data_IF_947076517810
#
_entry.id   IF_947076517810
#
_cell.length_a   1.000
_cell.length_b   1.000
_cell.length_c   1.000
_cell.angle_alpha   90.00
_cell.angle_beta   90.00
_cell.angle_gamma   90.00
#
_symmetry.space_group_name_H-M   'P 1'
#
loop_
_entity.id
_entity.type
_entity.pdbx_description
1 polymer ?
#
# COMPACT_ATOMS: atom_id res chain seq x y z
N UNK A 1 21.18 5.06 3.59
CA UNK A 1 21.68 6.36 3.09
C UNK A 1 21.55 6.60 1.41
N UNK A 2 22.31 5.25 0.81
CA UNK A 2 22.04 5.46 -0.71
C UNK A 2 20.71 5.47 -0.88
N UNK A 3 19.78 4.75 -0.51
CA UNK A 3 18.58 4.90 -1.01
C UNK A 3 18.18 6.68 -0.96
N UNK A 4 18.02 6.76 -0.18
CA UNK A 4 17.81 8.43 0.15
C UNK A 4 18.05 9.41 -0.54
N UNK A 5 19.29 9.22 -0.91
CA UNK A 5 20.20 9.97 -2.16
C UNK A 5 19.62 9.50 -3.61
N UNK A 6 19.20 8.50 -3.81
CA UNK A 6 18.26 8.03 -4.99
C UNK A 6 17.05 9.02 -5.21
N UNK A 7 16.60 8.83 -3.82
CA UNK A 7 15.11 9.32 -3.83
C UNK A 7 15.11 10.41 -4.14
N UNK A 8 16.21 11.43 -3.26
CA UNK A 8 15.82 12.71 -3.37
C UNK A 8 16.52 12.75 -4.59
N UNK A 9 17.23 12.13 -5.59
CA UNK A 9 17.71 12.58 -6.98
C UNK A 9 16.93 12.59 -7.45
N UNK A 10 16.28 11.13 -7.35
CA UNK A 10 15.05 10.85 -8.11
C UNK A 10 13.91 12.13 -8.73
N UNK A 11 13.23 12.50 -7.25
CA UNK A 11 12.53 13.78 -7.26
C UNK A 11 12.97 15.05 -7.41
N UNK A 12 14.00 14.98 -7.11
CA UNK A 12 15.12 16.80 -8.13
C UNK A 12 15.07 16.64 -9.77
N UNK A 13 15.14 14.94 -10.36
CA UNK A 13 14.37 15.35 -11.23
C UNK A 13 13.28 14.98 -11.97
N UNK A 14 12.50 14.67 -10.97
CA UNK A 14 10.80 14.76 -11.61
C UNK A 14 10.95 16.28 -11.60
N UNK A 15 11.22 16.93 -10.48
CA UNK A 15 11.20 18.42 -11.26
C UNK A 15 11.95 18.87 -11.91
N UNK A 16 12.69 18.66 -12.44
CA UNK A 16 13.24 19.26 -13.71
C UNK A 16 12.95 18.59 -14.97
N UNK A 17 12.61 17.17 -15.01
CA UNK A 17 11.94 16.83 -16.39
C UNK A 17 11.51 17.55 -17.46
N UNK A 18 11.79 18.25 -18.20
CA UNK A 18 11.00 18.61 -19.63
C UNK A 18 10.21 17.76 -20.50
N UNK A 19 10.60 16.67 -20.54
CA UNK A 19 9.81 15.78 -21.21
C UNK A 19 8.79 14.53 -20.48
N UNK A 20 8.26 14.33 -21.42
CA UNK A 20 7.92 12.37 -20.32
C UNK A 20 8.61 11.40 -20.41
N UNK A 21 9.28 11.26 -21.25
CA UNK A 21 10.02 9.57 -21.39
C UNK A 21 11.23 10.04 -20.17
N UNK A 22 11.89 11.51 -19.42
CA UNK A 22 12.54 11.82 -18.68
C UNK A 22 11.90 11.83 -17.18
N UNK A 23 10.46 12.43 -17.43
CA UNK A 23 9.96 12.06 -16.10
C UNK A 23 9.76 11.01 -16.09
N UNK A 24 9.33 10.20 -16.53
CA UNK A 24 9.02 8.41 -16.67
C UNK A 24 10.13 7.97 -15.96
N UNK A 25 11.56 8.15 -16.31
CA UNK A 25 12.62 7.75 -16.06
C UNK A 25 13.30 7.95 -14.88
N UNK A 26 12.92 9.34 -14.43
CA UNK A 26 12.75 9.92 -13.15
C UNK A 26 12.06 9.58 -11.77
N UNK A 27 10.67 9.55 -12.47
CA UNK A 27 9.64 8.37 -11.20
C UNK A 27 10.11 7.30 -11.00
N UNK A 28 10.94 6.32 -12.09
CA UNK A 28 11.54 4.94 -11.90
C UNK A 28 12.29 4.75 -10.92
N UNK A 29 13.13 6.19 -11.11
CA UNK A 29 14.52 6.19 -10.05
C UNK A 29 13.89 6.63 -8.51
N UNK A 30 12.78 7.80 -8.66
CA UNK A 30 12.08 7.55 -7.48
C UNK A 30 11.72 6.82 -6.89
N UNK A 31 11.42 5.65 -7.25
CA UNK A 31 10.43 4.27 -6.94
C UNK A 31 11.30 3.52 -6.55
N UNK A 32 12.51 3.17 -7.46
CA UNK A 32 13.80 2.57 -6.99
C UNK A 32 14.20 2.92 -5.49
N UNK A 33 14.39 4.75 -5.05
CA UNK A 33 14.76 5.08 -4.10
C UNK A 33 13.80 4.77 -2.60
N UNK A 34 12.59 4.92 -2.98
CA UNK A 34 11.56 4.63 -1.79
C UNK A 34 11.59 3.18 -1.66
N UNK A 35 11.48 1.88 -2.34
CA UNK A 35 11.43 0.95 -2.36
C UNK A 35 12.54 0.06 -1.09
N UNK A 36 13.37 0.76 -1.93
CA UNK A 36 15.00 0.37 -1.06
C UNK A 36 14.82 0.59 0.63
N UNK A 37 14.15 2.22 0.40
CA UNK A 37 13.89 2.83 1.91
C UNK A 37 13.31 1.89 2.87
N UNK A 38 11.64 1.26 2.08
CA UNK A 38 10.68 0.78 2.81
C UNK A 38 11.52 -0.68 2.88
N UNK A 39 11.94 -1.40 2.23
CA UNK A 39 12.46 -2.77 2.37
C UNK A 39 13.78 -2.67 3.49
N UNK A 40 14.10 -1.47 3.38
CA UNK A 40 15.53 -1.36 4.55
C UNK A 40 15.16 -1.25 6.04
N UNK A 41 13.83 -0.69 6.15
CA UNK A 41 13.21 0.11 7.05
C UNK A 41 12.24 -1.64 8.00
N UNK A 42 11.59 -1.91 7.15
CA UNK A 42 10.84 -3.07 7.34
C UNK A 42 12.32 -4.52 7.88
N UNK A 43 13.03 -4.56 7.39
CA UNK A 43 14.48 -5.20 7.47
C UNK A 43 14.84 -4.90 8.36
N UNK A 44 15.18 -3.91 9.05
CA UNK A 44 15.98 -2.87 10.35
C UNK A 44 14.56 -3.81 11.50
N UNK A 45 13.69 -3.71 11.54
CA UNK A 45 12.61 -3.46 12.23
C UNK A 45 12.42 -4.76 12.46
N UNK A 46 12.28 -6.36 11.69
CA UNK A 46 12.71 -7.44 11.64
C UNK A 46 13.78 -8.07 12.76
N UNK A 47 14.44 -7.35 12.87
CA UNK A 47 15.29 -7.52 14.31
C UNK A 47 15.26 -7.34 15.37
N UNK A 48 13.96 -6.18 15.27
CA UNK A 48 13.73 -5.36 16.65
C UNK A 48 13.56 -6.58 17.67
N UNK A 49 13.46 -6.51 19.04
CA UNK A 49 12.73 -7.70 20.37
C UNK A 49 11.19 -7.54 20.11
N UNK A 50 10.56 -8.77 19.77
CA UNK A 50 9.40 -8.73 19.66
C UNK A 50 8.32 -7.87 20.70
N UNK A 51 8.46 -7.63 21.36
CA UNK A 51 7.67 -6.46 22.49
C UNK A 51 7.71 -5.18 21.84
N UNK A 52 9.02 -4.58 21.36
CA UNK A 52 9.02 -3.36 20.55
C UNK A 52 8.59 -3.16 19.28
N UNK A 53 8.40 -4.06 18.50
CA UNK A 53 8.52 -4.75 16.65
C UNK A 53 7.22 -4.15 16.41
N UNK A 54 6.17 -4.61 17.35
CA UNK A 54 4.61 -4.01 17.13
C UNK A 54 4.48 -2.28 17.67
N UNK A 55 5.08 -1.78 18.17
CA UNK A 55 5.16 -0.37 18.45
C UNK A 55 5.85 0.60 17.37
N UNK A 56 6.80 0.30 17.02
CA UNK A 56 7.68 0.76 15.70
C UNK A 56 7.36 0.50 14.35
N UNK A 57 6.76 -0.77 13.97
CA UNK A 57 5.55 -0.88 12.93
C UNK A 57 4.58 0.21 13.08
N UNK A 58 3.70 -0.38 13.66
CA UNK A 58 2.67 1.34 14.16
C UNK A 58 3.21 2.53 13.93
N UNK A 59 4.18 3.24 14.77
CA UNK A 59 5.02 4.29 14.37
C UNK A 59 5.10 4.54 12.94
N UNK A 60 5.77 3.81 12.10
CA UNK A 60 6.39 3.71 11.23
C UNK A 60 4.65 3.95 9.96
N UNK A 61 4.06 2.99 10.12
CA UNK A 61 2.75 2.96 9.57
C UNK A 61 2.00 4.30 9.65
N UNK A 62 2.22 4.88 10.84
CA UNK A 62 1.27 5.79 11.02
C UNK A 62 1.85 7.20 10.06
N UNK A 63 3.15 7.30 10.11
CA UNK A 63 3.95 8.41 9.41
C UNK A 63 3.76 7.95 7.57
N UNK A 64 3.78 6.82 7.21
CA UNK A 64 2.77 6.84 6.04
C UNK A 64 1.63 7.40 5.70
N UNK A 65 0.58 6.71 6.46
CA UNK A 65 -0.49 7.12 6.56
C UNK A 65 -0.78 8.71 6.84
N UNK A 66 -0.46 9.67 7.35
CA UNK A 66 0.17 11.06 7.67
C UNK A 66 0.45 11.54 6.20
N UNK A 67 1.37 11.06 5.72
CA UNK A 67 1.86 11.45 4.33
C UNK A 67 1.13 11.14 3.37
N UNK A 68 0.45 10.07 3.40
CA UNK A 68 -0.80 10.00 2.19
C UNK A 68 -1.92 10.71 2.31
N UNK A 69 -2.44 11.21 3.66
CA UNK A 69 -3.67 12.09 3.68
C UNK A 69 -3.20 13.73 3.37
N UNK A 70 -1.84 14.16 3.74
CA UNK A 70 -1.26 15.45 3.77
C UNK A 70 -1.23 15.88 2.20
N UNK A 71 0.03 14.83 1.38
CA UNK A 71 -0.24 14.91 0.00
C UNK A 71 -1.85 15.27 -0.94
N UNK A 72 -2.42 14.91 -0.79
CA UNK A 72 -3.50 15.13 -1.70
C UNK A 72 -3.72 16.82 -1.01
N UNK A 73 -3.91 16.80 -0.20
CA UNK A 73 -4.78 18.46 0.51
C UNK A 73 -3.85 19.29 0.33
N UNK A 74 -1.94 19.04 0.69
CA UNK A 74 -1.16 20.13 -0.16
C UNK A 74 -1.66 20.30 -1.45
N UNK A 75 -1.49 19.18 -2.42
CA UNK A 75 -1.84 19.50 -3.93
C UNK A 75 -3.32 20.12 -3.91
N UNK A 76 -4.21 19.70 -3.51
CA UNK A 76 -5.44 20.82 -3.25
C UNK A 76 -5.38 22.42 -2.55
N UNK A 77 -4.39 22.79 -2.03
CA UNK A 77 -4.55 24.00 -1.60
C UNK A 77 -3.60 24.60 -2.68
N UNK A 78 -2.16 24.39 -2.99
CA UNK A 78 -1.22 24.83 -3.75
C UNK A 78 -1.68 24.72 -5.01
N UNK A 79 -2.13 23.72 -5.51
CA UNK A 79 -2.99 23.73 -7.06
C UNK A 79 -1.56 23.13 -7.71
N UNK A 80 -2.04 21.94 -8.65
CA UNK A 80 -1.79 21.11 -9.26
C UNK A 80 -0.15 21.85 -10.50
N UNK A 81 -0.65 22.96 -10.59
CA UNK A 81 0.26 23.64 -11.52
C UNK A 81 1.88 24.03 -10.56
N UNK A 82 2.16 23.79 -9.98
CA UNK A 82 3.16 24.03 -8.81
C UNK A 82 3.88 22.70 -8.14
N UNK A 83 3.27 21.48 -9.61
CA UNK A 83 4.38 19.88 -9.23
C UNK A 83 5.53 20.52 -9.27
N UNK A 84 6.24 21.12 -9.68
CA UNK A 84 7.62 21.37 -10.21
C UNK A 84 8.06 22.05 -8.75
N UNK A 85 7.79 22.81 -8.25
CA UNK A 85 8.40 23.16 -6.99
C UNK A 85 7.98 22.60 -5.37
N UNK A 86 7.07 21.20 -5.90
CA UNK A 86 6.31 20.61 -4.87
C UNK A 86 7.73 19.73 -4.48
N UNK A 87 7.73 19.01 -5.92
CA UNK A 87 8.52 17.76 -5.93
C UNK A 87 10.50 18.15 -5.27
N UNK A 88 10.63 19.48 -6.59
CA UNK A 88 11.99 19.81 -5.82
C UNK A 88 11.98 20.60 -4.16
N UNK A 89 11.07 20.89 -3.84
CA UNK A 89 11.21 20.78 -2.64
C UNK A 89 11.41 19.33 -1.35
N UNK A 90 10.67 18.74 -2.22
CA UNK A 90 10.24 17.19 -1.50
C UNK A 90 11.88 16.54 -1.66
N UNK A 91 12.62 16.58 -2.73
CA UNK A 91 14.09 16.15 -2.95
C UNK A 91 15.00 16.84 -2.51
N UNK A 92 15.10 18.28 -2.40
CA UNK A 92 15.92 18.73 -1.32
C UNK A 92 15.56 18.44 0.15
N UNK A 93 14.18 18.24 0.62
CA UNK A 93 14.30 17.85 2.26
C UNK A 93 14.59 16.54 2.06
N UNK A 94 14.79 15.22 1.44
CA UNK A 94 15.11 14.37 0.96
C UNK A 94 16.95 14.48 1.54
N UNK A 95 17.32 15.12 0.53
CA UNK A 95 18.59 15.09 0.72
C UNK A 95 19.19 15.78 2.19
N UNK A 96 18.72 16.57 2.86
CA UNK A 96 18.88 17.20 4.12
C UNK A 96 18.66 16.46 5.10
N UNK A 97 17.79 14.92 5.25
CA UNK A 97 17.64 14.12 6.13
C UNK A 97 19.12 13.03 5.65
N UNK A 98 19.65 13.14 5.22
CA UNK A 98 20.74 12.54 4.66
C UNK A 98 21.81 12.93 6.08
N UNK A 99 21.78 14.08 6.33
CA UNK A 99 23.08 14.15 7.36
C UNK A 99 22.89 13.65 8.76
N UNK A 100 21.39 13.84 9.30
CA UNK A 100 20.86 13.97 10.47
C UNK A 100 20.79 11.93 10.95
N UNK A 101 20.44 11.38 9.20
CA UNK A 101 20.56 9.80 9.97
C UNK A 101 21.84 9.38 9.63
N UNK A 102 22.89 9.71 9.06
CA UNK A 102 23.70 9.06 9.60
C UNK A 102 24.96 9.16 10.88
N UNK A 103 24.47 10.68 11.61
CA UNK A 103 24.81 10.78 13.07
C UNK A 103 23.98 9.70 13.76
N UNK A 104 23.04 9.11 13.44
CA UNK A 104 21.78 8.29 14.44
C UNK A 104 22.67 6.91 13.53
N UNK A 105 22.31 6.58 12.53
CA UNK A 105 22.79 5.15 12.47
C UNK A 105 24.32 4.57 12.46
N UNK A 106 24.80 3.76 13.38
CA UNK A 106 26.05 3.22 13.39
C UNK A 106 26.30 2.05 12.50
N UNK A 107 27.62 2.22 12.08
CA UNK A 107 27.88 1.18 11.09
C UNK A 107 27.77 -0.51 11.23
N UNK A 108 27.29 -0.59 12.38
CA UNK A 108 27.32 -2.26 12.80
C UNK A 108 26.67 -3.29 12.90
N UNK A 109 26.43 -3.05 11.74
CA UNK A 109 24.75 -4.44 11.10
C UNK A 109 25.88 -5.19 9.95
N UNK A 110 26.85 -5.77 10.87
CA UNK A 110 27.24 -7.15 9.47
C UNK A 110 25.90 -7.75 8.89
N UNK A 111 26.12 -7.62 7.57
CA UNK A 111 24.83 -8.02 6.89
C UNK A 111 24.87 -10.01 6.69
N UNK A 112 23.78 -10.35 7.62
CA UNK A 112 23.41 -11.71 7.50
C UNK A 112 22.50 -11.72 5.69
N UNK A 113 23.32 -12.09 4.64
CA UNK A 113 22.56 -12.30 3.49
C UNK A 113 21.19 -13.24 4.16
N UNK A 114 20.11 -12.83 3.51
CA UNK A 114 18.95 -13.25 3.77
C UNK A 114 18.96 -14.72 2.75
N UNK A 115 18.77 -15.81 2.93
CA UNK A 115 19.08 -16.82 2.42
C UNK A 115 17.73 -17.32 2.25
N UNK A 116 17.33 -17.29 0.75
CA UNK A 116 15.83 -17.11 0.29
C UNK A 116 15.77 -18.88 -0.19
N UNK A 117 16.26 -20.02 0.53
CA UNK A 117 16.30 -21.22 0.45
C UNK A 117 14.94 -21.46 0.91
N UNK A 118 13.99 -21.95 0.01
CA UNK A 118 12.60 -21.94 0.78
C UNK A 118 12.19 -23.43 0.08
N UNK A 119 11.36 -24.60 1.76
CA UNK A 119 10.74 -25.75 1.58
C UNK A 119 10.12 -26.00 0.10
N UNK A 120 9.39 -26.77 -0.51
CA UNK A 120 8.34 -26.85 -1.38
C UNK A 120 7.16 -26.51 -0.91
N UNK A 121 6.82 -26.83 0.32
CA UNK A 121 5.17 -26.76 0.90
C UNK A 121 4.94 -25.34 1.11
N UNK A 122 6.15 -24.68 1.31
CA UNK A 122 6.04 -22.76 1.84
C UNK A 122 5.55 -22.40 0.34
N UNK A 123 6.75 -22.50 -0.58
CA UNK A 123 6.44 -21.88 -2.08
C UNK A 123 4.81 -21.70 -2.35
N UNK A 124 4.17 -22.38 -2.47
CA UNK A 124 2.62 -22.44 -2.93
C UNK A 124 1.58 -21.85 -2.23
N UNK A 125 2.38 -22.05 -0.15
CA UNK A 125 1.43 -20.78 0.52
C UNK A 125 1.88 -19.40 0.01
N UNK A 126 3.04 -19.48 -0.04
CA UNK A 126 3.70 -18.08 -0.51
C UNK A 126 3.18 -17.31 -1.67
N UNK A 127 2.86 -18.26 -2.48
CA UNK A 127 2.44 -17.58 -3.79
C UNK A 127 0.88 -16.83 -3.42
N UNK A 128 -0.30 -18.24 -3.16
CA UNK A 128 -1.02 -17.22 -2.51
C UNK A 128 -1.42 -16.39 -1.72
N UNK A 129 -0.37 -15.67 -0.73
CA UNK A 129 -0.72 -14.91 0.14
C UNK A 129 -0.19 -13.75 -0.56
N UNK A 130 0.85 -13.68 -1.56
CA UNK A 130 1.66 -12.86 -2.24
C UNK A 130 0.37 -12.47 -3.20
N UNK A 131 0.05 -13.13 -4.09
CA UNK A 131 -1.37 -12.60 -4.97
C UNK A 131 -2.23 -11.85 -4.15
N UNK A 132 -2.69 -12.48 -2.54
CA UNK A 132 -3.53 -11.65 -1.86
C UNK A 132 -3.49 -10.22 -1.86
N UNK A 133 -2.08 -10.41 -1.59
CA UNK A 133 -1.77 -9.08 -0.77
C UNK A 133 -0.86 -8.06 -2.79
N UNK A 134 -0.17 -8.67 -3.37
CA UNK A 134 -0.16 -7.90 -4.42
C UNK A 134 -1.68 -7.32 -5.28
N UNK A 135 -2.69 -8.12 -5.39
CA UNK A 135 -4.04 -7.66 -5.59
C UNK A 135 -4.72 -6.41 -4.82
N UNK A 136 -4.58 -6.45 -3.48
CA UNK A 136 -4.91 -5.73 -2.75
C UNK A 136 -4.04 -4.29 -2.93
N UNK A 137 -2.94 -4.60 -2.79
CA UNK A 137 -1.77 -3.56 -3.75
C UNK A 137 -2.26 -2.60 -4.85
N UNK A 138 -2.97 -3.66 -5.94
CA UNK A 138 -3.30 -3.04 -7.00
C UNK A 138 -4.70 -2.44 -7.26
N UNK A 139 -5.35 -2.67 -5.88
CA UNK A 139 -6.78 -2.19 -5.83
C UNK A 139 -6.23 -0.94 -5.10
N UNK A 140 -5.51 -0.80 -3.90
CA UNK A 140 -5.11 0.22 -3.24
C UNK A 140 -4.97 1.23 -3.85
N UNK A 141 -3.66 1.29 -4.95
CA UNK A 141 -3.32 2.69 -5.53
C UNK A 141 -3.96 2.78 -7.12
N UNK A 142 -5.05 1.84 -7.49
CA UNK A 142 -5.70 1.97 -8.72
C UNK A 142 -7.23 3.34 -8.00
N UNK A 143 -7.22 2.37 -7.13
CA UNK A 143 -8.41 3.87 -6.44
C UNK A 143 -8.03 4.79 -6.29
N UNK A 144 -6.88 5.12 -5.38
CA UNK A 144 -6.03 6.41 -4.86
C UNK A 144 -5.82 7.24 -6.09
N UNK A 145 -5.22 6.51 -7.20
CA UNK A 145 -4.85 7.25 -8.62
C UNK A 145 -6.15 7.63 -9.27
N UNK A 146 -7.22 6.92 -9.54
CA UNK A 146 -7.99 7.31 -9.96
C UNK A 146 -9.07 7.93 -9.61
N UNK A 147 -9.07 8.43 -8.20
CA UNK A 147 -10.34 8.97 -7.47
C UNK A 147 -10.50 10.50 -8.42
N UNK A 148 -9.39 10.72 -7.86
CA UNK A 148 -9.39 13.11 -8.61
C UNK A 148 -9.79 12.28 -9.79
N UNK A 149 -9.10 12.05 -10.69
CA UNK A 149 -9.39 12.22 -12.44
C UNK A 149 -11.26 11.71 -12.14
N UNK A 150 -11.43 10.81 -11.77
CA UNK A 150 -12.87 10.65 -12.16
C UNK A 150 -13.85 11.23 -11.80
N UNK A 151 -13.61 12.11 -10.32
CA UNK A 151 -14.85 13.01 -10.28
C UNK A 151 -14.44 14.63 -10.51
N UNK A 152 -13.37 14.89 -11.07
CA UNK A 152 -12.90 15.75 -12.32
C UNK A 152 -13.85 15.91 -13.26
N UNK A 153 -13.42 14.23 -13.93
CA UNK A 153 -14.38 14.29 -15.18
C UNK A 153 -15.95 14.34 -14.87
N UNK A 154 -16.19 13.98 -13.76
CA UNK A 154 -17.43 14.15 -13.77
C UNK A 154 -18.22 15.78 -12.94
N UNK A 155 -17.34 17.07 -13.25
CA UNK A 155 -17.54 18.11 -13.13
C UNK A 155 -17.84 18.55 -11.50
N UNK A 156 -17.13 17.52 -10.78
CA UNK A 156 -16.59 18.18 -8.89
C UNK A 156 -15.70 19.01 -9.34
N UNK A 157 -15.60 19.63 -8.84
CA UNK A 157 -14.29 20.67 -8.27
C UNK A 157 -13.06 20.10 -7.73
N UNK A 158 -12.08 20.25 -8.76
CA UNK A 158 -10.41 19.83 -8.07
C UNK A 158 -10.27 19.87 -6.29
N UNK A 159 -10.96 20.45 -5.98
CA UNK A 159 -10.68 20.03 -4.43
C UNK A 159 -11.44 18.88 -4.15
N UNK A 160 -12.78 18.52 -4.36
CA UNK A 160 -13.51 17.47 -4.14
C UNK A 160 -12.59 16.49 -4.75
N UNK A 161 -12.46 15.98 -5.81
CA UNK A 161 -11.57 15.15 -5.94
C UNK A 161 -10.21 14.62 -4.79
N UNK A 162 -9.69 15.60 -4.15
CA UNK A 162 -8.26 15.45 -3.44
C UNK A 162 -9.05 15.49 -2.48
N UNK A 163 -10.15 15.77 -1.75
CA UNK A 163 -10.62 15.78 -0.49
C UNK A 163 -10.99 14.11 -0.16
N UNK A 164 -11.68 13.24 -1.57
CA UNK A 164 -12.34 12.37 -1.36
C UNK A 164 -10.72 11.68 -1.25
N UNK A 165 -10.03 11.52 -2.19
CA UNK A 165 -8.45 10.74 -2.18
C UNK A 165 -7.62 10.78 -0.80
N UNK A 166 -8.41 12.33 0.19
CA UNK A 166 -7.59 12.21 1.63
C UNK A 166 -8.41 11.66 2.50
N UNK A 167 -9.30 11.79 1.90
CA UNK A 167 -10.72 10.70 2.85
C UNK A 167 -10.34 9.41 2.48
N UNK A 168 -9.99 8.97 1.64
CA UNK A 168 -9.76 7.72 1.16
C UNK A 168 -8.26 6.48 2.27
N UNK A 169 -7.47 7.49 2.18
CA UNK A 169 -6.55 7.75 2.99
C UNK A 169 -6.60 7.44 4.36
N UNK A 170 -7.57 8.79 4.58
CA UNK A 170 -7.98 8.75 6.23
C UNK A 170 -8.39 7.75 6.84
N UNK A 171 -9.52 6.93 5.71
CA UNK A 171 -10.33 5.54 5.99
C UNK A 171 -9.55 4.52 6.24
N UNK A 172 -8.20 4.36 5.37
CA UNK A 172 -7.21 3.35 5.46
C UNK A 172 -6.63 3.34 6.96
N UNK A 173 -6.60 4.76 7.54
CA UNK A 173 -5.40 5.08 8.75
C UNK A 173 -6.34 4.40 9.78
N UNK A 174 -7.67 5.22 9.83
CA UNK A 174 -8.70 5.30 10.92
C UNK A 174 -8.95 3.30 11.02
N UNK A 175 -9.10 2.53 9.89
CA UNK A 175 -9.26 1.19 10.38
C UNK A 175 -8.20 0.26 10.85
N UNK A 176 -6.97 0.94 10.21
CA UNK A 176 -5.86 0.26 11.07
C UNK A 176 -5.84 0.44 12.28
N UNK A 177 -6.31 1.32 12.35
CA UNK A 177 -6.09 2.06 13.88
C UNK A 177 -7.56 0.80 15.22
N UNK A 178 -8.00 0.67 14.37
CA UNK A 178 -9.30 -0.07 15.09
C UNK A 178 -9.33 -1.69 14.77
N UNK A 179 -9.15 -1.34 13.79
CA UNK A 179 -8.49 -3.12 13.25
C UNK A 179 -8.09 -4.01 14.09
N UNK A 180 -7.25 -3.66 14.81
CA UNK A 180 -6.66 -4.81 15.58
C UNK A 180 -7.29 -5.22 17.18
N UNK A 181 -7.71 -4.65 17.53
CA UNK A 181 -9.15 -4.64 18.25
C UNK A 181 -10.66 -5.97 17.89
N UNK A 182 -10.62 -5.46 16.86
CA UNK A 182 -11.70 -6.77 15.99
C UNK A 182 -10.95 -8.16 15.76
N UNK A 183 -9.76 -7.43 15.33
CA UNK A 183 -8.95 -9.35 14.93
C UNK A 183 -8.49 -10.34 16.12
N UNK A 184 -8.47 -9.64 17.67
CA UNK A 184 -8.83 -10.65 19.24
C UNK A 184 -9.82 -11.32 18.67
N UNK A 185 -11.38 -10.65 18.29
CA UNK A 185 -12.07 -11.63 18.60
C UNK A 185 -12.50 -12.22 17.60
N UNK A 186 -12.28 -12.15 15.87
CA UNK A 186 -12.81 -12.34 15.13
C UNK A 186 -11.37 -13.35 14.33
N UNK A 187 -10.02 -13.15 14.32
CA UNK A 187 -9.11 -13.24 14.15
C UNK A 187 -8.36 -13.06 12.58
N UNK A 188 -7.33 -13.19 12.16
CA UNK A 188 -7.03 -12.51 10.85
C UNK A 188 -7.34 -12.84 9.96
N UNK A 189 -7.94 -13.97 9.76
CA UNK A 189 -8.46 -14.65 8.17
C UNK A 189 -9.98 -14.05 8.11
N UNK A 190 -10.46 -14.12 9.16
CA UNK A 190 -11.75 -13.56 8.89
C UNK A 190 -11.59 -12.03 8.90
N UNK A 191 -10.97 -11.29 9.33
CA UNK A 191 -10.85 -10.32 9.51
C UNK A 191 -10.06 -9.17 7.84
N UNK A 192 -9.26 -10.29 6.88
CA UNK A 192 -9.09 -9.94 6.13
C UNK A 192 -10.58 -10.40 5.22
N UNK A 193 -10.69 -11.45 4.73
CA UNK A 193 -12.45 -12.03 4.27
C UNK A 193 -13.41 -10.38 4.57
N UNK A 194 -13.58 -10.31 5.44
CA UNK A 194 -14.27 -9.09 5.83
C UNK A 194 -14.17 -7.83 5.07
N UNK A 195 -12.85 -7.26 5.33
CA UNK A 195 -12.26 -6.21 4.55
C UNK A 195 -12.79 -6.32 3.30
N UNK A 196 -12.34 -6.95 2.47
CA UNK A 196 -12.00 -7.32 1.17
C UNK A 196 -13.59 -7.77 0.30
N UNK A 197 -14.40 -8.35 1.30
CA UNK A 197 -15.62 -8.55 0.79
C UNK A 197 -16.60 -7.21 0.77
N UNK A 198 -16.66 -6.41 1.80
CA UNK A 198 -16.80 -4.74 1.91
C UNK A 198 -16.73 -4.33 1.17
N UNK A 199 -15.40 -4.11 0.28
CA UNK A 199 -15.14 -3.28 -0.72
C UNK A 199 -15.89 -4.07 -1.87
N UNK A 200 -15.84 -5.20 -2.11
CA UNK A 200 -16.44 -5.91 -3.37
C UNK A 200 -18.41 -5.11 -3.35
N UNK A 201 -18.45 -4.99 -2.13
CA UNK A 201 -19.79 -4.00 -2.02
C UNK A 201 -19.88 -2.87 -1.93
N UNK A 202 -19.12 -2.11 -1.48
CA UNK A 202 -19.03 -0.55 -1.27
C UNK A 202 -18.69 0.05 -2.89
N UNK A 203 -17.39 -0.45 -3.30
CA UNK A 203 -16.52 0.08 -4.60
C UNK A 203 -17.58 -0.09 -5.79
N UNK A 204 -19.13 -0.66 -6.14
CA UNK A 204 -19.59 -0.58 -7.14
C UNK A 204 -20.79 0.53 -7.34
N UNK A 205 -21.00 0.75 -5.77
CA UNK A 205 -21.26 2.60 -5.55
C UNK A 205 -20.81 4.04 -6.13
N UNK A 206 -19.16 3.74 -6.55
CA UNK A 206 -18.38 4.38 -6.73
C UNK A 206 -19.17 4.72 -8.23
N UNK A 207 -20.02 4.10 -9.04
CA UNK A 207 -20.14 4.98 -9.61
C UNK A 207 -21.77 5.59 -10.00
N UNK A 208 -22.13 6.00 -9.06
CA UNK A 208 -23.41 7.13 -8.45
C UNK A 208 -22.89 7.97 -8.55
N UNK A 209 -22.83 9.12 -9.87
CA UNK A 209 -21.95 10.26 -9.41
C UNK A 209 -21.98 11.18 -7.56
N UNK A 210 -23.40 11.19 -7.49
CA UNK A 210 -23.23 12.19 -6.13
C UNK A 210 -22.78 11.05 -5.10
N UNK A 211 -22.84 9.97 -4.94
CA UNK A 211 -21.80 9.26 -4.01
C UNK A 211 -20.47 8.69 -4.11
N UNK A 212 -20.30 8.52 -5.28
CA UNK A 212 -18.70 8.31 -5.73
C UNK A 212 -17.71 8.81 -4.68
N UNK A 213 -17.97 10.14 -4.44
CA UNK A 213 -17.23 11.08 -3.56
C UNK A 213 -16.95 10.63 -2.22
N UNK A 214 -17.98 10.01 -1.22
CA UNK A 214 -18.04 9.58 -0.93
C UNK A 214 -17.44 8.17 0.21
N UNK A 215 -18.05 7.13 -1.00
CA UNK A 215 -17.64 5.45 -1.56
C UNK A 215 -16.03 5.60 -1.05
N UNK A 216 -15.54 6.09 -2.12
CA UNK A 216 -13.97 6.08 -1.85
C UNK A 216 -13.28 6.18 -0.38
N UNK A 217 -13.31 6.99 0.62
CA UNK A 217 -13.06 7.25 1.35
C UNK A 217 -13.69 5.89 2.17
N UNK A 218 -15.14 5.21 2.36
CA UNK A 218 -15.02 4.60 2.57
C UNK A 218 -14.89 3.20 2.87
N UNK A 219 -14.48 2.73 0.93
CA UNK A 219 -13.72 2.13 0.71
C UNK A 219 -12.53 1.79 0.78
N UNK A 220 -11.72 2.55 1.67
CA UNK A 220 -10.07 2.96 2.44
C UNK A 220 -10.64 2.20 3.51
N UNK A 221 -11.59 2.05 4.18
CA UNK A 221 -11.90 2.12 5.56
C UNK A 221 -12.08 0.71 5.62
N UNK A 222 -13.10 0.07 4.14
CA UNK A 222 -13.19 -1.17 4.42
C UNK A 222 -11.64 -1.67 4.01
N UNK A 223 -11.02 -1.84 3.23
CA UNK A 223 -9.77 -2.23 2.50
C UNK A 223 -8.42 -2.37 3.35
N UNK A 224 -8.84 -1.41 5.14
CA UNK A 224 -7.70 -0.94 5.98
C UNK A 224 -7.42 -2.28 6.79
N UNK A 225 -7.52 -3.15 6.61
CA UNK A 225 -7.03 -4.04 7.66
C UNK A 225 -7.03 -4.71 6.80
N UNK A 226 -6.57 -5.24 5.38
CA UNK A 226 -6.23 -6.49 3.89
C UNK A 226 -4.73 -6.55 4.61
N UNK A 227 -3.90 -5.66 4.54
CA UNK A 227 -2.41 -5.81 4.60
C UNK A 227 -1.77 -6.31 5.65
N UNK A 228 -2.87 -5.42 7.01
CA UNK A 228 -1.91 -6.16 8.05
C UNK A 228 -2.24 -7.59 8.37
N UNK A 229 -3.90 -7.55 8.31
CA UNK A 229 -4.37 -9.13 8.60
C UNK A 229 -3.49 -10.06 7.89
N UNK A 230 -3.20 -9.66 6.51
CA UNK A 230 -2.77 -11.24 5.81
C UNK A 230 -1.37 -11.53 6.05
N UNK A 231 -0.73 -10.44 6.09
CA UNK A 231 0.67 -10.52 6.90
C UNK A 231 0.48 -11.66 8.03
N UNK A 232 -0.28 -11.07 9.32
CA UNK A 232 -0.43 -11.57 10.19
C UNK A 232 -0.93 -12.78 10.15
N UNK A 233 -1.63 -13.10 9.53
CA UNK A 233 -1.98 -14.85 9.19
C UNK A 233 -1.16 -15.53 8.23
N UNK A 234 -0.06 -14.76 7.14
CA UNK A 234 0.83 -15.54 7.08
C UNK A 234 1.83 -16.00 8.12
N UNK A 235 2.30 -14.98 8.63
CA UNK A 235 3.52 -15.05 10.03
C UNK A 235 2.96 -16.13 11.07
N UNK A 236 1.59 -16.44 11.33
CA UNK A 236 1.07 -17.42 12.05
C UNK A 236 1.12 -19.06 11.39
N UNK A 237 1.53 -19.19 9.92
CA UNK A 237 1.23 -19.98 9.37
C UNK A 237 2.77 -20.35 8.44
N UNK A 238 3.49 -19.52 8.63
CA UNK A 238 4.89 -20.23 8.05
C UNK A 238 5.68 -20.20 9.05
N UNK A 239 6.74 -21.14 8.93
CA UNK A 239 7.27 -21.89 9.74
C UNK A 239 9.15 -21.37 9.26
N UNK A 240 9.03 -20.04 8.14
CA UNK A 240 9.87 -19.08 8.13
C UNK A 240 9.54 -17.63 7.66
N UNK A 241 8.95 -17.05 8.42
CA UNK A 241 8.07 -16.25 8.26
C UNK A 241 8.23 -14.90 7.67
N UNK A 242 9.98 -14.68 8.38
CA UNK A 242 10.89 -13.62 7.86
C UNK A 242 11.33 -13.27 6.47
N UNK A 243 11.70 -14.31 5.90
CA UNK A 243 12.34 -14.53 4.17
C UNK A 243 11.01 -14.32 3.53
N UNK A 244 9.36 -14.52 3.96
CA UNK A 244 8.46 -15.26 3.04
C UNK A 244 7.71 -13.46 2.93
N UNK A 245 7.70 -12.67 4.32
CA UNK A 245 7.19 -11.52 4.22
C UNK A 245 8.36 -10.43 3.36
N UNK A 246 9.43 -10.64 3.34
CA UNK A 246 10.49 -9.86 2.53
C UNK A 246 10.39 -10.14 1.32
N UNK A 247 9.98 -11.40 0.89
CA UNK A 247 9.62 -11.89 -0.67
C UNK A 247 8.17 -11.47 -0.69
N UNK A 248 7.25 -11.06 -0.34
CA UNK A 248 5.88 -11.03 -0.26
C UNK A 248 5.49 -9.60 -0.91
N UNK A 249 6.48 -8.67 0.23
CA UNK A 249 7.04 -7.12 0.05
C UNK A 249 7.54 -6.43 -0.99
N UNK A 250 8.75 -7.89 -1.97
CA UNK A 250 9.20 -7.02 -2.85
C UNK A 250 8.16 -7.26 -3.92
N UNK A 251 7.19 -8.56 -4.28
CA UNK A 251 6.54 -8.58 -5.03
C UNK A 251 5.41 -7.71 -5.08
N UNK A 252 4.91 -7.23 -3.82
CA UNK A 252 3.60 -6.32 -3.94
C UNK A 252 3.86 -4.80 -4.40
N UNK A 253 5.42 -4.60 -4.52
CA UNK A 253 5.13 -3.15 -5.40
C UNK A 253 5.24 -3.33 -6.64
N UNK A 254 5.18 -4.29 -7.45
CA UNK A 254 4.74 -4.66 -8.82
C UNK A 254 3.26 -4.24 -8.97
N UNK A 255 2.63 -4.62 -7.84
CA UNK A 255 1.00 -4.35 -7.98
C UNK A 255 0.75 -3.01 -7.71
N UNK A 256 1.39 -2.61 -7.27
CA UNK A 256 1.33 -0.41 -7.04
C UNK A 256 1.23 0.06 -8.31
N UNK A 257 2.18 -0.43 -9.40
CA UNK A 257 2.20 -0.23 -10.53
C UNK A 257 0.85 -0.63 -11.87
N UNK A 258 0.93 -2.19 -11.33
CA UNK A 258 -0.18 -2.89 -12.34
C UNK A 258 -1.66 -2.33 -12.05
N UNK A 259 -1.57 -1.51 -11.10
CA UNK A 259 -3.21 -1.42 -10.71
C UNK A 259 -3.46 -0.40 -11.49
N UNK A 260 -3.12 0.97 -11.18
CA UNK A 260 -3.40 2.17 -12.07
C UNK A 260 -2.69 1.97 -13.87
N UNK A 261 -2.18 0.82 -13.94
CA UNK A 261 -1.91 0.76 -15.51
C UNK A 261 -2.66 0.57 -16.19
N UNK A 262 -3.25 -0.51 -15.60
CA UNK A 262 -4.76 -1.56 -16.13
C UNK A 262 -5.92 -0.86 -15.80
N UNK A 263 -6.03 -0.26 -14.99
CA UNK A 263 -7.12 0.80 -14.71
C UNK A 263 -7.29 1.78 -16.09
N UNK A 264 -6.00 2.66 -16.27
CA UNK A 264 -5.49 3.25 -17.65
C UNK A 264 -5.90 2.40 -18.57
N UNK A 265 -5.65 1.43 -18.71
CA UNK A 265 -6.63 0.94 -20.62
C UNK A 265 -7.28 0.73 -20.14
N UNK A 266 -8.37 0.27 -18.86
CA UNK A 266 -9.76 0.42 -19.41
C UNK A 266 -10.31 1.35 -19.39
N UNK A 267 -9.79 3.14 -18.72
CA UNK A 267 -10.55 4.17 -19.35
C UNK A 267 -10.37 4.66 -20.35
N UNK A 268 -9.44 4.50 -21.06
CA UNK A 268 -9.26 4.84 -22.48
C UNK A 268 -9.87 3.82 -23.36
N UNK A 269 -10.23 2.98 -22.89
CA UNK A 269 -11.00 2.37 -23.76
C UNK A 269 -12.63 2.61 -23.83
N UNK A 270 -13.15 2.79 -22.45
CA UNK A 270 -14.59 2.28 -21.28
C UNK A 270 -15.11 3.94 -21.33
N UNK A 271 -13.93 4.92 -20.54
CA UNK A 271 -13.97 6.13 -20.28
C UNK A 271 -13.77 5.82 -18.82
N UNK A 272 -14.01 6.98 -18.14
CA UNK A 272 -14.01 7.40 -16.44
C UNK A 272 -15.26 6.49 -15.98
N UNK A 273 -16.61 5.94 -16.67
CA UNK A 273 -17.06 4.98 -15.57
C UNK A 273 -16.89 3.83 -16.02
N UNK A 274 -15.39 3.61 -16.15
CA UNK A 274 -15.10 2.40 -15.78
C UNK A 274 -13.70 2.04 -14.65
N UNK A 275 -13.51 3.26 -14.05
CA UNK A 275 -13.03 3.36 -12.77
C UNK A 275 -13.21 2.26 -11.58
N UNK A 276 -14.82 2.79 -11.23
CA UNK A 276 -15.05 1.82 -10.14
C UNK A 276 -14.92 0.13 -10.67
N UNK A 277 -15.48 -0.05 -11.95
CA UNK A 277 -15.40 -1.78 -12.36
C UNK A 277 -14.00 -2.04 -12.40
N UNK A 278 -12.87 -1.49 -12.91
CA UNK A 278 -11.61 -2.06 -12.83
C UNK A 278 -11.07 -2.24 -11.24
N UNK A 279 -11.24 -1.22 -10.83
CA UNK A 279 -10.93 -1.69 -8.63
C UNK A 279 -12.10 -3.07 -8.70
N UNK A 280 -13.25 -3.10 -8.44
CA UNK A 280 -14.20 -4.36 -8.63
C UNK A 280 -13.23 -5.49 -9.15
N UNK A 281 -12.54 -5.37 -10.26
CA UNK A 281 -12.04 -6.67 -10.75
C UNK A 281 -11.23 -7.11 -9.89
N UNK A 282 -10.11 -6.24 -9.53
CA UNK A 282 -9.24 -6.70 -8.44
C UNK A 282 -9.81 -6.65 -6.79
N UNK A 283 -10.95 -6.26 -6.35
CA UNK A 283 -11.33 -6.88 -5.15
C UNK A 283 -11.95 -7.95 -5.34
N UNK A 284 -12.46 -8.60 -6.44
CA UNK A 284 -13.45 -9.61 -6.79
C UNK A 284 -12.44 -11.32 -6.57
N UNK A 285 -11.25 -10.67 -7.41
CA UNK A 285 -10.14 -11.88 -7.31
C UNK A 285 -9.50 -12.02 -6.29
N UNK A 286 -9.18 -10.55 -5.34
CA UNK A 286 -8.47 -10.83 -4.42
C UNK A 286 -9.33 -11.35 -3.68
N UNK A 287 -10.88 -11.49 -3.42
CA UNK A 287 -11.58 -12.43 -2.48
C UNK A 287 -12.14 -13.31 -2.69
N UNK A 288 -11.73 -13.93 -4.14
CA UNK A 288 -11.39 -14.90 -4.49
C UNK A 288 -10.40 -15.81 -4.11
N UNK A 289 -9.58 -15.50 -4.05
CA UNK A 289 -8.23 -15.69 -3.97
C UNK A 289 -8.30 -16.22 -2.12
N UNK A 290 -8.74 -14.92 -1.38
CA UNK A 290 -8.61 -15.03 -0.21
C UNK A 290 -9.30 -15.99 0.75
N UNK A 291 -10.79 -16.39 0.29
CA UNK A 291 -11.59 -17.48 0.30
C UNK A 291 -10.87 -18.71 0.18
N UNK A 292 -10.27 -18.73 -1.14
CA UNK A 292 -9.52 -20.08 -1.14
C UNK A 292 -8.85 -20.45 -0.13
N UNK A 293 -8.02 -19.21 0.17
CA UNK A 293 -6.79 -19.74 0.80
C UNK A 293 -7.91 -19.94 2.66
N UNK A 294 -8.45 -19.33 2.86
CA UNK A 294 -9.12 -19.51 3.88
C UNK A 294 -10.02 -20.82 4.28
N UNK A 295 -10.30 -21.67 3.17
CA UNK A 295 -10.94 -22.79 3.24
C UNK A 295 -9.63 -23.65 3.05
N UNK A 296 -8.53 -24.00 2.66
CA UNK A 296 -7.43 -24.46 2.95
C UNK A 296 -6.62 -24.62 3.99
N UNK A 297 -6.46 -23.66 3.95
CA UNK A 297 -5.52 -23.01 5.55
C UNK A 297 -6.54 -23.41 6.61
N UNK A 298 -6.39 -24.20 7.62
CA UNK A 298 -7.07 -24.14 9.08
C UNK A 298 -6.49 -23.24 9.75
N UNK A 299 -7.62 -22.93 10.64
CA UNK A 299 -7.01 -21.50 11.63
C UNK A 299 -6.92 -22.46 12.75
N UNK A 300 -5.68 -22.07 13.19
CA UNK A 300 -4.47 -22.86 14.29
C UNK A 300 -5.47 -22.85 15.56
N UNK A 301 -6.82 -21.96 16.04
CA UNK A 301 -7.76 -21.71 16.86
C UNK A 301 -8.56 -23.07 17.28
N UNK A 302 -8.12 -24.34 16.61
CA UNK A 302 -9.00 -25.46 16.75
C UNK A 302 -8.09 -26.34 17.56
N UNK A 303 -6.56 -26.21 17.72
CA UNK A 303 -5.53 -27.04 18.68
C UNK A 303 -5.36 -27.02 20.09
N UNK A 304 -5.97 -25.12 20.16
CA UNK A 304 -5.84 -24.91 21.49
C UNK A 304 -6.92 -25.02 22.35
N UNK A 305 -7.92 -25.51 21.95
CA UNK A 305 -9.62 -26.06 22.90
C UNK A 305 -9.67 -27.14 23.23
N UNK A 306 -8.67 -28.31 22.79
CA UNK A 306 -8.43 -29.69 23.18
C UNK A 306 -7.61 -30.17 23.76
N UNK A 307 -6.26 -28.97 24.32
CA UNK A 307 -5.15 -29.55 25.05
C UNK A 307 -5.84 -28.42 26.56
#
# INVERSE_FOLDING_TARGET
>A
MVSIAILGAGLLALALAPTWPLFLSAAFLTGVGYGAIDFGVYSLLSRSLPERRTFQLSIIGSGWGIGSVIAPLVVAVVGAKYFHQFFFGAGVCAMLLIYPIQTIVSPHSKDRVLSLRMSKPSAKLLSFFTLIIFLYVALETAVAGWTAPQLTHWHFSPLWGQLSTAGFWAGIAIGRLIGPSWSRRLGEPMMALIGIISCCIVIPFASFRYVGAFVYPASGFCMSVMFPMTLAWFNNWSAEPENGVAMILALTMAGGAAGPALESILVSQFGYGAVPWAAEIFAVTCAITCLLVYRNVPSQRSEHHLA
#
